data_IF_724592088003
#
_entry.id   IF_724592088003
#
_cell.length_a   1.000
_cell.length_b   1.000
_cell.length_c   1.000
_cell.angle_alpha   90.00
_cell.angle_beta   90.00
_cell.angle_gamma   90.00
#
_symmetry.space_group_name_H-M   'P 1'
#
loop_
_entity.id
_entity.type
_entity.pdbx_description
1 polymer ?
#
# COMPACT_ATOMS: atom_id res chain seq x y z
N UNK A 1 18.60 26.55 3.36
CA UNK A 1 17.61 25.85 3.72
C UNK A 1 17.43 24.25 3.00
N UNK A 2 17.65 23.23 4.04
CA UNK A 2 17.28 22.05 3.20
C UNK A 2 17.93 21.45 2.14
N UNK A 3 18.81 20.55 2.26
CA UNK A 3 19.58 19.66 1.00
C UNK A 3 18.78 17.84 1.57
N UNK A 4 17.60 18.04 1.95
CA UNK A 4 17.34 16.36 3.25
C UNK A 4 16.27 15.66 1.48
N UNK A 5 15.89 16.35 0.47
CA UNK A 5 15.44 15.74 -0.48
C UNK A 5 16.24 14.65 -1.49
N UNK A 6 17.49 14.77 -1.63
CA UNK A 6 18.62 13.65 -2.17
C UNK A 6 18.49 12.89 -1.42
N UNK A 7 18.62 12.52 -1.14
CA UNK A 7 18.89 11.51 0.08
C UNK A 7 18.14 9.96 0.17
N UNK A 8 16.52 10.79 0.09
CA UNK A 8 14.95 9.70 0.03
C UNK A 8 15.19 8.96 -1.40
N UNK A 9 15.61 9.78 -2.44
CA UNK A 9 15.45 9.14 -4.04
C UNK A 9 16.59 8.24 -3.80
N UNK A 10 17.71 8.59 -2.72
CA UNK A 10 18.74 7.36 -2.43
C UNK A 10 18.38 5.98 -2.20
N UNK A 11 17.34 6.05 -1.13
CA UNK A 11 16.97 4.57 -0.74
C UNK A 11 16.12 3.79 -1.53
N UNK A 12 14.68 4.30 -2.00
CA UNK A 12 14.40 3.75 -3.74
C UNK A 12 15.24 3.31 -4.75
N UNK A 13 16.22 4.41 -4.89
CA UNK A 13 17.55 4.11 -6.24
C UNK A 13 18.22 3.07 -5.80
N UNK A 14 18.34 3.06 -4.33
CA UNK A 14 19.57 2.09 -3.63
C UNK A 14 18.73 0.38 -4.39
N UNK A 15 17.59 -0.13 -3.63
CA UNK A 15 17.16 -1.11 -4.04
C UNK A 15 16.38 -1.06 -5.18
N UNK A 16 16.18 -0.58 -6.02
CA UNK A 16 16.35 -0.38 -7.37
C UNK A 16 17.36 -1.11 -8.65
N UNK A 17 18.24 0.28 -7.89
CA UNK A 17 19.61 -0.07 -8.97
C UNK A 17 20.81 -0.91 -8.78
N UNK A 18 20.43 -1.20 -7.38
CA UNK A 18 21.58 -2.61 -7.07
C UNK A 18 20.64 -4.19 -7.56
N UNK A 19 19.22 -4.23 -8.11
CA UNK A 19 18.54 -4.96 -9.16
C UNK A 19 19.02 -4.79 -10.42
N UNK A 20 19.15 -3.63 -10.74
CA UNK A 20 19.61 -3.20 -12.49
C UNK A 20 21.11 -3.93 -12.65
N UNK A 21 22.02 -2.87 -11.83
CA UNK A 21 23.21 -3.29 -12.39
C UNK A 21 23.87 -4.37 -11.96
N UNK A 22 22.94 -5.59 -11.32
CA UNK A 22 23.41 -6.95 -10.69
C UNK A 22 22.98 -7.57 -12.70
N UNK A 23 21.87 -7.22 -13.35
CA UNK A 23 21.18 -7.96 -14.63
C UNK A 23 22.49 -7.16 -15.63
N UNK A 24 23.18 -6.46 -15.74
CA UNK A 24 24.54 -5.63 -16.51
C UNK A 24 25.85 -6.51 -16.70
N UNK A 25 26.15 -6.80 -15.05
CA UNK A 25 27.00 -8.10 -14.70
C UNK A 25 26.83 -9.30 -15.10
N UNK A 26 25.76 -10.06 -14.90
CA UNK A 26 25.85 -11.64 -15.15
C UNK A 26 25.12 -11.90 -16.84
N UNK A 27 25.12 -10.80 -17.55
CA UNK A 27 24.99 -10.61 -19.32
C UNK A 27 26.81 -10.40 -19.55
N UNK A 28 27.34 -9.49 -19.00
CA UNK A 28 28.68 -9.22 -19.39
C UNK A 28 30.01 -10.50 -18.98
N UNK A 29 29.11 -11.29 -17.54
CA UNK A 29 29.91 -12.36 -17.13
C UNK A 29 29.63 -13.30 -18.19
N UNK A 30 29.13 -13.83 -18.78
CA UNK A 30 28.57 -15.18 -19.80
C UNK A 30 29.63 -14.86 -21.19
N UNK A 31 30.20 -13.96 -21.46
CA UNK A 31 31.12 -13.32 -22.51
C UNK A 31 32.58 -12.89 -21.75
N UNK A 32 33.25 -13.79 -21.46
CA UNK A 32 35.08 -14.15 -21.36
C UNK A 32 35.48 -14.74 -20.61
N UNK A 33 36.53 -15.66 -21.71
CA UNK A 33 37.83 -16.76 -21.05
C UNK A 33 38.77 -16.40 -21.88
N UNK A 34 40.23 -17.02 -21.45
CA UNK A 34 40.92 -15.61 -20.30
C UNK A 34 42.31 -15.92 -20.87
N UNK A 35 42.83 -14.44 -20.85
CA UNK A 35 44.56 -14.71 -20.59
C UNK A 35 45.66 -13.58 -19.87
N UNK A 36 45.71 -14.04 -18.74
CA UNK A 36 47.22 -13.52 -18.31
C UNK A 36 47.14 -12.38 -17.00
N UNK A 37 47.95 -13.22 -15.78
CA UNK A 37 49.45 -12.52 -14.96
C UNK A 37 48.96 -11.54 -14.06
N UNK A 38 48.39 -11.53 -12.93
CA UNK A 38 49.29 -11.55 -11.37
C UNK A 38 49.01 -11.84 -10.31
N UNK A 39 50.14 -11.98 -8.97
CA UNK A 39 49.05 -12.43 -7.77
C UNK A 39 49.22 -11.26 -6.91
N UNK A 40 48.41 -10.07 -7.15
CA UNK A 40 47.82 -9.32 -5.66
C UNK A 40 47.21 -9.84 -4.72
N UNK A 41 47.84 -10.13 -3.85
CA UNK A 41 46.62 -10.00 -2.03
C UNK A 41 46.30 -9.36 -1.74
N UNK A 42 45.01 -8.45 -2.52
CA UNK A 42 44.14 -8.11 -1.86
C UNK A 42 43.36 -8.94 -0.32
N UNK A 43 42.85 -8.80 0.68
CA UNK A 43 41.75 -9.70 1.26
C UNK A 43 40.27 -9.32 0.34
N UNK A 44 39.98 -9.95 -0.21
CA UNK A 44 38.59 -9.94 -0.94
C UNK A 44 37.78 -10.21 0.58
N UNK A 45 37.31 -8.95 0.73
CA UNK A 45 36.26 -8.65 1.66
C UNK A 45 35.24 -9.28 1.07
N UNK A 46 34.96 -10.81 0.99
CA UNK A 46 33.47 -11.65 0.81
C UNK A 46 32.59 -11.17 1.17
N UNK A 47 32.08 -9.94 0.83
CA UNK A 47 30.65 -9.07 1.77
C UNK A 47 29.98 -10.51 0.58
N UNK A 48 29.70 -11.81 0.57
CA UNK A 48 28.25 -12.42 0.09
C UNK A 48 27.14 -11.53 0.13
N UNK A 49 26.76 -10.23 -0.41
CA UNK A 49 25.50 -10.21 0.16
C UNK A 49 24.60 -10.71 -0.24
N UNK A 50 24.03 -10.90 1.24
CA UNK A 50 22.74 -11.92 1.48
C UNK A 50 21.67 -11.78 0.61
N UNK A 51 21.03 -12.24 -0.92
CA UNK A 51 19.96 -11.87 -1.01
C UNK A 51 19.07 -12.08 0.24
N UNK A 52 18.57 -10.90 0.69
CA UNK A 52 17.35 -10.54 2.15
C UNK A 52 16.39 -11.17 1.57
N UNK A 53 16.33 -12.45 0.46
CA UNK A 53 15.35 -13.36 0.36
C UNK A 53 15.64 -15.03 -0.14
N UNK A 54 15.86 -15.60 0.61
CA UNK A 54 16.33 -16.66 0.56
C UNK A 54 14.66 -17.97 0.44
N UNK A 55 14.19 -17.09 -1.07
CA UNK A 55 13.16 -17.97 -1.87
C UNK A 55 13.04 -18.97 -1.47
N UNK A 56 14.29 -19.77 -1.55
CA UNK A 56 14.59 -21.26 -1.44
C UNK A 56 13.74 -21.96 -0.56
N UNK A 57 14.27 -21.15 0.84
CA UNK A 57 13.77 -21.44 2.35
C UNK A 57 11.90 -21.91 2.75
N UNK A 58 11.28 -20.54 1.57
CA UNK A 58 9.80 -20.68 1.22
C UNK A 58 9.15 -21.55 0.82
N UNK A 59 9.74 -22.49 -0.24
CA UNK A 59 9.33 -23.55 -0.78
C UNK A 59 9.12 -24.76 0.27
N UNK A 60 8.39 -24.68 1.39
CA UNK A 60 8.12 -25.52 2.39
C UNK A 60 6.57 -25.61 2.16
N UNK A 61 6.02 -27.37 2.13
CA UNK A 61 4.72 -27.12 2.49
C UNK A 61 3.79 -26.16 3.50
N UNK A 62 4.42 -25.83 3.96
CA UNK A 62 4.04 -25.15 5.33
C UNK A 62 3.91 -23.16 4.97
N UNK A 63 4.94 -23.12 4.10
CA UNK A 63 4.89 -21.77 3.80
C UNK A 63 4.69 -21.99 2.71
N UNK A 64 4.17 -22.80 1.17
CA UNK A 64 3.40 -22.59 -0.41
C UNK A 64 2.76 -21.79 0.09
N UNK A 65 1.93 -21.20 0.40
CA UNK A 65 0.98 -20.27 0.36
C UNK A 65 1.31 -18.61 0.42
N UNK A 66 2.38 -18.79 1.63
CA UNK A 66 3.08 -17.35 1.44
C UNK A 66 3.96 -17.17 0.10
N UNK A 67 4.54 -18.39 -0.24
CA UNK A 67 5.67 -18.31 -0.81
C UNK A 67 4.36 -17.94 -2.76
N UNK A 68 3.18 -18.45 -3.04
CA UNK A 68 2.32 -18.21 -3.61
C UNK A 68 1.95 -16.55 -3.61
N UNK A 69 1.93 -15.93 -2.41
CA UNK A 69 1.26 -14.84 -2.31
C UNK A 69 2.71 -13.62 -2.97
N UNK A 70 4.03 -13.78 -2.24
CA UNK A 70 4.81 -12.62 -2.49
C UNK A 70 4.84 -13.29 -4.20
N UNK A 71 5.27 -14.36 -4.52
CA UNK A 71 5.74 -14.71 -6.35
C UNK A 71 5.05 -14.19 -7.44
N UNK A 72 3.57 -14.16 -7.26
CA UNK A 72 2.53 -13.97 -7.85
C UNK A 72 1.77 -12.88 -7.37
N UNK A 73 1.55 -11.59 -6.44
CA UNK A 73 0.93 -10.85 -6.36
C UNK A 73 1.76 -9.74 -5.74
N UNK A 74 3.05 -9.92 -5.63
CA UNK A 74 3.89 -9.16 -4.95
C UNK A 74 5.04 -8.64 -5.46
N UNK A 75 5.33 -9.59 -6.31
CA UNK A 75 6.57 -9.88 -6.65
C UNK A 75 6.65 -8.54 -7.87
N UNK A 76 8.13 -7.91 -7.46
CA UNK A 76 8.01 -6.52 -7.94
C UNK A 76 9.02 -6.92 -9.59
N UNK A 77 8.84 -8.19 -10.33
CA UNK A 77 9.42 -8.36 -11.47
C UNK A 77 8.20 -7.96 -12.26
N UNK A 78 7.46 -7.61 -12.25
CA UNK A 78 6.39 -7.20 -13.13
C UNK A 78 7.30 -5.46 -13.75
N UNK A 79 7.69 -5.21 -14.81
CA UNK A 79 7.56 -3.64 -14.96
C UNK A 79 6.48 -3.00 -14.65
N UNK A 80 5.53 -2.86 -13.61
CA UNK A 80 5.07 -2.20 -12.63
C UNK A 80 5.51 -0.96 -12.48
N UNK A 81 5.60 0.05 -13.44
CA UNK A 81 6.46 1.45 -13.19
C UNK A 81 5.80 2.23 -12.38
N UNK A 82 4.53 2.03 -11.90
CA UNK A 82 4.08 2.66 -11.11
C UNK A 82 3.38 2.27 -10.03
N UNK A 83 2.83 2.73 -8.87
CA UNK A 83 2.55 1.93 -7.43
C UNK A 83 0.61 1.42 -7.93
N UNK A 84 -0.12 1.97 -9.15
CA UNK A 84 -1.25 1.80 -9.23
C UNK A 84 -1.54 0.76 -9.27
N UNK A 85 -0.42 0.27 -10.73
CA UNK A 85 -0.04 -1.06 -11.61
C UNK A 85 -0.16 -2.38 -10.56
N UNK A 86 0.69 -2.04 -9.61
CA UNK A 86 1.04 -2.86 -8.55
C UNK A 86 -0.11 -3.54 -7.78
N UNK A 87 -0.59 -2.36 -7.34
CA UNK A 87 -2.19 -2.40 -6.56
C UNK A 87 -3.41 -3.37 -7.19
N UNK A 88 -2.72 -3.05 -8.58
CA UNK A 88 -4.04 -3.20 -9.68
C UNK A 88 -4.36 -4.73 -9.59
N UNK A 89 -3.02 -5.41 -9.48
CA UNK A 89 -2.26 -6.89 -9.76
C UNK A 89 -2.58 -7.16 -8.57
N UNK A 90 -2.24 -6.64 -7.36
CA UNK A 90 -2.62 -7.13 -6.12
C UNK A 90 -4.16 -7.09 -5.45
N UNK A 91 -4.85 -6.18 -6.02
CA UNK A 91 -6.04 -6.62 -5.70
C UNK A 91 -7.01 -7.15 -6.76
N UNK A 92 -6.43 -8.10 -7.63
CA UNK A 92 -6.98 -8.79 -8.03
C UNK A 92 -7.81 -10.09 -6.94
N UNK A 93 -9.21 -11.00 -7.99
CA UNK A 93 -9.75 -11.74 -6.63
C UNK A 93 -8.50 -12.81 -6.09
N UNK A 94 -7.64 -13.76 -7.07
CA UNK A 94 -7.05 -14.37 -7.18
C UNK A 94 -5.93 -14.20 -5.92
N UNK A 95 -5.19 -13.13 -6.35
CA UNK A 95 -4.45 -12.20 -5.02
C UNK A 95 -5.20 -12.25 -3.98
N UNK A 96 -6.01 -11.59 -4.00
CA UNK A 96 -6.83 -11.43 -2.75
C UNK A 96 -6.78 -12.52 -1.87
N UNK A 97 -7.03 -13.78 -2.69
CA UNK A 97 -7.67 -14.70 -2.29
C UNK A 97 -6.32 -15.62 -1.67
N UNK A 98 -5.29 -15.46 -2.31
CA UNK A 98 -4.33 -15.90 -1.38
C UNK A 98 -3.80 -15.35 -0.52
N UNK A 99 -3.30 -13.87 -0.36
CA UNK A 99 -3.01 -12.94 0.39
C UNK A 99 -3.52 -12.80 1.48
N UNK A 100 -4.79 -13.30 1.25
CA UNK A 100 -5.98 -13.17 2.74
C UNK A 100 -5.97 -14.64 3.61
N UNK A 101 -4.90 -15.84 2.61
CA UNK A 101 -4.64 -16.94 4.02
C UNK A 101 -4.37 -16.49 5.45
N UNK A 102 -4.06 -17.62 6.36
CA UNK A 102 -3.82 -17.74 7.75
C UNK A 102 -2.29 -17.82 7.33
N UNK A 103 -1.16 -17.41 7.09
CA UNK A 103 0.35 -17.59 7.75
C UNK A 103 0.90 -17.95 8.82
N UNK A 104 0.30 -17.55 9.57
CA UNK A 104 0.61 -18.26 11.44
C UNK A 104 2.03 -19.33 11.12
N UNK A 105 0.89 -20.49 10.23
CA UNK A 105 1.94 -21.72 10.38
C UNK A 105 3.63 -21.82 9.64
N UNK A 106 3.63 -20.67 9.33
CA UNK A 106 4.84 -20.53 8.49
C UNK A 106 5.88 -19.13 8.84
N UNK A 107 7.49 -20.17 9.36
CA UNK A 107 8.21 -18.87 10.49
C UNK A 107 8.65 -18.10 10.01
N UNK A 108 8.61 -17.98 8.14
CA UNK A 108 9.68 -16.81 7.19
C UNK A 108 8.51 -15.67 6.86
N UNK A 109 7.05 -15.90 7.41
CA UNK A 109 6.10 -14.42 7.94
C UNK A 109 6.66 -13.77 9.13
N UNK A 110 7.16 -14.53 9.70
CA UNK A 110 7.73 -13.32 10.47
C UNK A 110 9.27 -12.74 10.70
N UNK A 111 9.12 -12.69 9.40
CA UNK A 111 10.55 -11.93 8.71
C UNK A 111 10.06 -11.52 7.32
N UNK A 112 10.55 -10.90 6.25
CA UNK A 112 10.65 -9.98 5.52
C UNK A 112 9.94 -10.06 4.56
N UNK A 113 9.25 -11.24 3.95
CA UNK A 113 8.06 -12.03 3.21
C UNK A 113 6.56 -11.26 4.06
N UNK A 114 6.35 -11.41 5.65
CA UNK A 114 5.37 -10.92 5.87
C UNK A 114 5.49 -9.42 6.28
N UNK A 115 6.82 -8.69 6.35
CA UNK A 115 6.94 -6.91 6.22
C UNK A 115 6.77 -6.75 4.58
N UNK A 116 6.92 -7.55 3.52
CA UNK A 116 6.42 -7.33 2.19
C UNK A 116 4.82 -7.14 2.23
N UNK A 117 4.21 -8.41 2.39
CA UNK A 117 2.56 -8.75 2.43
C UNK A 117 2.15 -7.43 2.90
N UNK A 118 2.69 -7.20 4.47
CA UNK A 118 1.97 -6.02 5.36
C UNK A 118 2.08 -4.99 4.71
N UNK A 119 3.22 -4.42 3.91
CA UNK A 119 3.30 -2.84 3.21
C UNK A 119 2.24 -3.09 2.35
N UNK A 120 2.21 -4.07 1.49
CA UNK A 120 1.67 -4.26 0.22
C UNK A 120 0.39 -3.91 0.84
N UNK A 121 -0.87 -5.02 2.01
CA UNK A 121 -1.89 -4.32 1.91
C UNK A 121 -2.08 -2.64 2.56
N UNK A 122 -1.08 -1.89 3.19
CA UNK A 122 -0.86 -0.96 3.55
C UNK A 122 -1.07 -0.30 2.55
N UNK A 123 -0.41 -0.11 1.67
CA UNK A 123 -0.57 0.70 0.33
C UNK A 123 -1.23 0.39 -0.79
N UNK A 124 -1.95 -0.58 -0.81
CA UNK A 124 -2.75 -1.53 -1.85
C UNK A 124 -3.89 -1.33 -1.29
N UNK A 125 -5.01 -1.38 -0.18
CA UNK A 125 -6.07 -0.73 0.51
C UNK A 125 -7.09 -0.68 -0.49
N UNK A 126 -8.42 -1.08 -0.60
CA UNK A 126 -9.32 -0.08 -1.02
C UNK A 126 -10.53 -0.36 -0.25
N UNK A 127 -11.56 0.73 -0.24
CA UNK A 127 -12.76 0.52 0.53
C UNK A 127 -14.12 -0.41 -0.67
N UNK A 128 -15.02 -0.72 0.06
CA UNK A 128 -15.96 -0.92 -0.58
C UNK A 128 -16.19 -0.63 -2.10
N UNK A 129 -15.80 0.54 -2.52
CA UNK A 129 -15.96 1.21 -3.76
C UNK A 129 -15.04 0.83 -4.55
N UNK A 130 -13.69 0.34 -4.35
CA UNK A 130 -12.93 0.24 -4.94
C UNK A 130 -11.88 1.76 -4.90
N UNK A 131 -11.96 2.52 -4.26
CA UNK A 131 -10.97 3.57 -3.63
C UNK A 131 -10.16 3.52 -2.62
N UNK A 132 -9.11 3.76 -2.64
CA UNK A 132 -8.12 3.88 -2.03
C UNK A 132 -8.12 4.52 -0.77
N UNK A 133 -7.98 3.30 0.38
CA UNK A 133 -7.99 3.60 1.81
C UNK A 133 -7.25 4.98 2.16
N UNK A 134 -8.13 5.90 3.30
CA UNK A 134 -7.25 7.12 3.48
C UNK A 134 -5.77 6.92 4.05
N UNK A 135 -5.44 5.79 4.97
CA UNK A 135 -4.02 5.56 4.72
C UNK A 135 -3.28 5.17 3.95
N UNK A 136 -3.72 4.11 2.92
CA UNK A 136 -3.00 3.78 1.55
C UNK A 136 -2.89 4.88 0.73
N UNK A 137 -4.00 5.77 0.61
CA UNK A 137 -3.61 7.23 -0.31
C UNK A 137 -2.91 8.31 0.19
N UNK A 138 -2.47 8.08 1.13
CA UNK A 138 -1.29 9.14 1.78
C UNK A 138 -0.26 8.40 2.19
N UNK A 139 0.28 7.28 1.72
CA UNK A 139 1.28 6.47 1.44
C UNK A 139 2.32 6.15 -0.04
N UNK A 140 1.11 6.83 -0.79
CA UNK A 140 1.26 6.60 -2.14
C UNK A 140 1.55 7.96 -2.37
N UNK A 141 0.79 8.57 -1.63
CA UNK A 141 0.90 10.14 -2.62
C UNK A 141 2.04 10.97 -1.70
N UNK A 142 2.73 10.53 -0.57
CA UNK A 142 4.11 10.86 0.05
C UNK A 142 4.60 9.26 0.16
N UNK A 143 5.73 8.54 -0.44
CA UNK A 143 7.64 8.47 0.37
C UNK A 143 7.43 8.23 1.61
N UNK A 144 7.19 9.09 2.57
CA UNK A 144 7.22 9.68 3.72
C UNK A 144 6.19 10.45 4.52
N UNK A 145 4.90 10.17 4.67
CA UNK A 145 4.46 10.82 5.91
C UNK A 145 3.63 9.63 7.07
N UNK A 146 4.48 9.43 7.90
CA UNK A 146 4.27 8.86 9.20
C UNK A 146 2.44 8.91 9.11
N UNK A 147 2.32 7.74 9.69
CA UNK A 147 0.65 7.19 9.66
C UNK A 147 0.41 8.23 11.05
N UNK A 148 -0.98 9.17 10.73
CA UNK A 148 -1.48 9.96 12.40
C UNK A 148 -2.56 9.35 12.33
N UNK A 149 -3.17 9.97 13.51
CA UNK A 149 -4.28 9.78 13.96
C UNK A 149 -5.46 10.26 13.18
N UNK A 150 -5.30 11.23 12.68
CA UNK A 150 -6.13 11.63 11.48
C UNK A 150 -6.60 10.83 10.19
N UNK A 151 -5.14 10.48 9.96
CA UNK A 151 -5.52 8.95 9.02
C UNK A 151 -6.09 7.97 9.35
N UNK A 152 -5.57 7.43 10.47
CA UNK A 152 -6.37 6.48 10.95
C UNK A 152 -7.88 6.74 11.53
N UNK A 153 -8.39 7.62 11.65
CA UNK A 153 -9.38 8.08 12.13
C UNK A 153 -10.45 8.66 10.89
N UNK A 154 -9.85 9.00 9.60
CA UNK A 154 -10.86 8.47 8.33
C UNK A 154 -10.98 7.42 7.51
N UNK A 155 -9.58 6.37 8.10
CA UNK A 155 -9.49 4.91 7.58
C UNK A 155 -11.28 4.17 8.44
N UNK A 156 -10.86 4.56 9.52
CA UNK A 156 -11.68 3.93 10.67
C UNK A 156 -13.64 4.54 9.86
N UNK A 157 -13.43 5.17 8.99
CA UNK A 157 -15.20 5.21 8.05
C UNK A 157 -15.75 3.99 7.19
N UNK A 158 -14.63 3.30 7.02
CA UNK A 158 -14.65 2.13 6.23
C UNK A 158 -14.23 0.97 6.68
N UNK A 159 -15.26 -0.23 6.86
CA UNK A 159 -14.92 -1.44 7.73
C UNK A 159 -13.42 -1.88 6.87
N UNK A 160 -13.91 -2.21 5.70
CA UNK A 160 -12.77 -2.80 4.66
C UNK A 160 -12.08 -2.40 5.14
N UNK A 161 -11.39 -1.02 4.89
CA UNK A 161 -10.29 -0.39 5.05
C UNK A 161 -9.53 -0.94 6.55
N UNK A 162 -10.47 -0.39 7.34
CA UNK A 162 -9.88 -0.60 8.81
C UNK A 162 -9.56 -2.21 9.03
N UNK A 163 -10.04 -2.92 8.26
CA UNK A 163 -9.57 -4.42 8.96
C UNK A 163 -8.16 -4.77 7.80
N UNK A 164 -8.28 -4.32 6.41
CA UNK A 164 -7.50 -4.22 6.00
C UNK A 164 -5.63 -3.64 6.42
N UNK A 165 -5.80 -2.56 6.68
CA UNK A 165 -5.07 -1.57 7.35
C UNK A 165 -4.10 -2.17 8.67
N UNK A 166 -5.59 -3.02 9.96
CA UNK A 166 -5.00 -3.45 10.82
C UNK A 166 -4.18 -4.76 10.78
N UNK A 167 -4.68 -5.57 9.11
CA UNK A 167 -4.08 -6.90 9.24
C UNK A 167 -2.68 -6.64 8.33
N UNK A 168 -2.56 -5.37 7.99
CA UNK A 168 -1.20 -4.68 7.38
C UNK A 168 0.12 -4.32 8.64
N UNK A 169 -0.40 -3.57 9.60
CA UNK A 169 -0.27 -3.39 10.59
C UNK A 169 0.37 -4.31 11.92
N UNK A 170 -0.65 -5.26 11.79
CA UNK A 170 0.37 -7.00 12.17
C UNK A 170 1.26 -7.73 11.64
N UNK A 171 1.10 -7.39 10.45
CA UNK A 171 2.20 -8.00 9.55
C UNK A 171 3.26 -7.49 10.07
N UNK A 172 3.60 -6.03 9.44
CA UNK A 172 4.79 -5.36 9.44
C UNK A 172 4.96 -5.38 11.11
N UNK A 173 4.41 -4.93 11.90
CA UNK A 173 4.95 -5.57 13.68
C UNK A 173 5.22 -7.05 13.89
N UNK A 174 4.85 -7.76 13.54
CA UNK A 174 5.00 -9.19 13.82
C UNK A 174 6.50 -9.44 12.84
N UNK A 175 6.30 -8.74 12.15
CA UNK A 175 8.00 -8.90 10.88
C UNK A 175 9.42 -8.52 11.57
N UNK A 176 9.04 -7.30 12.73
CA UNK A 176 9.76 -6.29 13.18
C UNK A 176 10.58 -7.29 14.36
N UNK A 177 10.05 -7.91 14.62
CA UNK A 177 10.72 -8.83 15.75
C UNK A 177 12.01 -9.67 15.34
N UNK A 178 12.08 -9.58 14.08
CA UNK A 178 13.34 -10.20 13.07
C UNK A 178 14.47 -9.05 13.17
N UNK A 179 15.45 -8.83 13.60
CA UNK A 179 17.02 -8.41 13.72
C UNK A 179 17.50 -7.73 12.24
N UNK A 180 17.05 -8.33 10.98
CA UNK A 180 17.31 -8.48 9.91
C UNK A 180 16.61 -7.18 9.35
N UNK A 181 15.23 -7.63 9.37
CA UNK A 181 14.35 -6.69 9.41
C UNK A 181 14.67 -5.33 10.03
N UNK A 182 14.37 -5.03 11.06
CA UNK A 182 15.08 -4.03 11.89
C UNK A 182 15.93 -2.97 11.23
N UNK A 183 16.74 -3.69 10.76
CA UNK A 183 18.72 -2.99 10.33
C UNK A 183 18.04 -2.38 8.62
N UNK A 184 17.05 -3.22 8.02
CA UNK A 184 16.41 -2.08 7.16
C UNK A 184 16.14 -0.76 7.21
N UNK A 185 15.15 -0.48 8.14
CA UNK A 185 14.53 0.54 8.59
C UNK A 185 15.40 1.92 9.18
N UNK A 186 14.78 3.13 8.89
CA UNK A 186 15.56 4.22 9.51
C UNK A 186 15.01 4.15 10.84
N UNK A 187 15.88 4.69 12.01
CA UNK A 187 15.13 5.10 13.13
C UNK A 187 14.11 5.70 13.39
N UNK A 188 13.48 6.82 12.20
CA UNK A 188 12.57 7.51 12.50
C UNK A 188 11.15 6.57 11.89
N UNK A 189 11.60 5.16 11.25
CA UNK A 189 10.04 4.38 11.09
C UNK A 189 10.36 3.33 11.84
N UNK A 190 11.18 3.28 12.85
CA UNK A 190 11.31 2.62 14.23
C UNK A 190 10.67 3.11 14.90
N UNK A 191 10.85 4.30 15.84
CA UNK A 191 9.93 5.08 16.19
C UNK A 191 8.65 4.74 15.63
N UNK A 192 8.43 5.12 14.40
CA UNK A 192 6.60 4.99 14.10
C UNK A 192 6.30 3.87 14.56
N UNK A 193 6.74 2.60 14.21
CA UNK A 193 6.31 1.04 14.64
C UNK A 193 5.96 0.96 16.29
N UNK A 194 6.69 1.48 16.89
CA UNK A 194 6.04 1.50 18.36
C UNK A 194 4.48 1.79 18.17
N UNK A 195 4.53 3.15 16.87
CA UNK A 195 2.71 3.52 17.27
C UNK A 195 1.88 2.31 16.94
N UNK A 196 1.88 1.45 16.41
CA UNK A 196 1.80 0.53 15.21
C UNK A 196 0.14 -0.30 16.69
N UNK A 197 1.19 -0.34 17.72
CA UNK A 197 -0.36 -1.04 18.51
C UNK A 197 -1.67 -0.10 19.20
N UNK A 198 -1.25 1.32 19.09
CA UNK A 198 -2.25 2.06 19.46
C UNK A 198 -2.91 2.48 17.97
N UNK A 199 -2.58 2.19 16.48
CA UNK A 199 -3.24 2.28 15.74
C UNK A 199 -3.96 1.19 15.68
N UNK A 200 -3.63 0.33 15.78
CA UNK A 200 -4.44 -0.70 15.52
C UNK A 200 -5.60 -0.97 16.89
N UNK A 201 -5.54 -0.54 17.67
CA UNK A 201 -6.32 -0.35 18.98
C UNK A 201 -7.61 0.43 18.40
N UNK A 202 -6.95 1.85 17.96
CA UNK A 202 -8.16 2.70 17.24
C UNK A 202 -8.79 2.09 16.72
N UNK A 203 -8.51 1.74 15.51
CA UNK A 203 -8.93 0.70 14.34
C UNK A 203 -10.03 -0.22 14.42
N UNK A 204 -9.56 -1.17 15.60
CA UNK A 204 -10.59 -2.74 16.16
C UNK A 204 -11.52 -1.69 17.00
N UNK A 205 -11.69 -0.62 17.61
CA UNK A 205 -12.51 0.12 18.67
C UNK A 205 -14.21 -0.18 17.68
N UNK A 206 -15.24 -0.74 18.47
CA UNK A 206 -16.34 -0.75 17.64
C UNK A 206 -16.59 0.46 17.26
N UNK A 207 -16.56 1.74 17.53
CA UNK A 207 -16.86 2.85 16.74
C UNK A 207 -16.40 2.83 15.68
N UNK A 208 -15.41 2.33 15.10
CA UNK A 208 -14.69 2.36 13.98
C UNK A 208 -15.75 1.04 13.26
N UNK A 209 -15.36 -0.11 13.81
CA UNK A 209 -15.95 -1.01 12.57
C UNK A 209 -17.70 -0.72 12.61
N UNK A 210 -18.27 -0.39 13.22
CA UNK A 210 -20.00 -0.02 13.17
C UNK A 210 -20.21 1.36 12.90
N UNK A 211 -19.03 2.17 12.58
CA UNK A 211 -19.71 3.51 12.02
C UNK A 211 -20.88 3.91 10.86
N UNK A 212 -21.39 2.51 10.46
CA UNK A 212 -21.98 2.33 8.99
C UNK A 212 -23.33 2.68 9.41
N UNK A 213 -24.32 3.23 10.81
CA UNK A 213 -25.36 3.63 10.73
C UNK A 213 -25.72 5.20 11.32
N UNK A 214 -25.23 6.46 10.97
CA UNK A 214 -25.39 7.69 11.29
C UNK A 214 -25.37 8.63 10.38
N UNK A 215 -25.68 8.47 9.00
CA UNK A 215 -25.96 9.44 8.12
C UNK A 215 -27.13 9.20 7.50
N UNK A 216 -28.23 8.29 7.58
CA UNK A 216 -29.61 8.28 7.54
C UNK A 216 -30.60 9.14 8.16
N UNK A 217 -30.28 9.33 9.19
CA UNK A 217 -31.17 10.88 10.37
C UNK A 217 -31.76 11.94 9.07
N UNK A 218 -32.72 11.42 8.26
CA UNK A 218 -33.76 12.53 7.98
C UNK A 218 -33.82 13.61 8.58
N UNK A 219 -33.46 14.32 8.01
CA UNK A 219 -34.15 15.88 8.01
C UNK A 219 -35.88 15.86 8.59
N UNK A 220 -35.89 15.22 9.32
CA UNK A 220 -37.66 14.93 9.60
C UNK A 220 -37.92 16.68 10.32
N UNK A 221 -38.24 17.72 9.58
CA UNK A 221 -38.20 18.68 9.96
C UNK A 221 -39.42 19.04 10.51
N UNK A 222 -39.52 18.64 11.93
CA UNK A 222 -40.55 19.03 12.60
C UNK A 222 -40.82 20.34 13.15
N UNK A 223 -41.28 20.94 11.87
CA UNK A 223 -42.16 22.47 11.96
C UNK A 223 -43.05 22.20 12.75
N UNK A 224 -43.63 22.81 13.42
CA UNK A 224 -45.07 23.10 14.48
C UNK A 224 -46.14 23.33 13.62
N UNK A 225 -47.37 22.95 13.25
CA UNK A 225 -48.54 22.98 13.20
C UNK A 225 -48.78 24.38 12.93
N UNK A 226 -49.25 24.84 11.65
CA UNK A 226 -50.31 25.95 11.48
C UNK A 226 -50.83 25.70 10.19
N UNK A 227 -52.31 25.23 10.05
CA UNK A 227 -53.16 25.38 9.23
C UNK A 227 -53.37 26.39 8.36
N UNK A 228 -53.17 26.88 6.99
CA UNK A 228 -54.43 27.47 6.15
C UNK A 228 -53.74 26.90 4.87
N UNK A 229 -55.06 26.76 4.18
CA UNK A 229 -55.39 26.33 2.70
C UNK A 229 -54.30 27.82 2.03
N UNK A 230 -53.50 27.07 0.70
CA UNK A 230 -53.59 27.57 -0.23
C UNK A 230 -53.14 26.95 -1.52
N UNK A 231 -53.51 26.59 -2.40
CA UNK A 231 -53.04 26.42 -4.16
C UNK A 231 -52.01 27.57 -4.81
N UNK A 232 -50.74 26.92 -4.96
CA UNK A 232 -50.45 26.85 -6.02
C UNK A 232 -49.13 25.90 -6.28
N UNK A 233 -49.96 26.10 -7.73
CA UNK A 233 -48.69 24.87 -8.47
C UNK A 233 -47.08 25.42 -8.67
N UNK A 234 -46.72 25.21 -8.16
CA UNK A 234 -45.30 25.29 -8.80
C UNK A 234 -44.25 24.42 -9.41
N UNK A 235 -44.32 24.34 -10.66
CA UNK A 235 -43.65 23.15 -12.18
C UNK A 235 -41.93 23.66 -11.33
N UNK A 236 -41.57 22.38 -10.99
CA UNK A 236 -40.28 22.29 -10.92
C UNK A 236 -39.35 22.29 -12.50
N UNK A 237 -39.24 23.32 -12.65
CA UNK A 237 -38.16 23.91 -13.82
C UNK A 237 -37.35 22.87 -14.05
N UNK A 238 -37.18 21.63 -14.71
CA UNK A 238 -36.20 20.98 -15.36
C UNK A 238 -35.17 21.81 -16.20
N UNK A 239 -34.58 22.94 -15.71
CA UNK A 239 -33.46 23.41 -16.40
C UNK A 239 -32.55 22.96 -15.90
N UNK A 240 -31.54 22.19 -16.85
CA UNK A 240 -30.33 21.18 -16.27
C UNK A 240 -29.45 20.27 -17.10
N UNK A 241 -30.27 20.07 -18.42
CA UNK A 241 -29.11 19.18 -19.54
C UNK A 241 -28.94 20.04 -20.52
N UNK A 242 -29.85 21.02 -21.58
CA UNK A 242 -30.07 21.69 -22.33
C UNK A 242 -29.03 22.90 -22.50
N UNK A 243 -28.87 23.23 -21.44
CA UNK A 243 -27.96 24.67 -21.67
C UNK A 243 -26.60 24.08 -21.33
N UNK A 244 -26.33 23.02 -20.64
CA UNK A 244 -25.06 22.42 -20.77
C UNK A 244 -24.31 21.61 -22.04
N UNK A 245 -25.86 21.39 -22.65
CA UNK A 245 -24.96 21.03 -24.46
C UNK A 245 -24.48 21.98 -25.25
N UNK A 246 -25.35 23.38 -25.23
CA UNK A 246 -25.36 24.33 -26.06
C UNK A 246 -24.01 25.44 -25.90
N UNK A 247 -23.54 25.12 -24.39
CA UNK A 247 -21.91 25.68 -23.92
C UNK A 247 -20.29 24.74 -24.84
N UNK A 248 -21.00 23.17 -24.68
CA UNK A 248 -20.16 22.68 -25.41
C UNK A 248 -20.02 22.34 -26.74
N UNK A 249 -21.16 23.16 -27.37
CA UNK A 249 -21.38 23.07 -28.98
C UNK A 249 -20.61 24.54 -29.25
N UNK A 250 -20.47 25.53 -28.50
CA UNK A 250 -19.91 26.58 -28.62
C UNK A 250 -18.64 26.88 -28.60
N UNK A 251 -18.15 25.95 -27.34
CA UNK A 251 -16.11 25.59 -27.46
C UNK A 251 -16.21 24.90 -28.57
N UNK A 252 -16.76 24.01 -29.16
CA UNK A 252 -16.30 23.22 -30.24
C UNK A 252 -15.90 24.23 -31.38
N UNK A 253 -16.89 25.33 -31.74
CA UNK A 253 -17.44 26.43 -32.90
C UNK A 253 -16.37 27.15 -32.98
N UNK A 254 -15.39 27.28 -31.94
CA UNK A 254 -14.02 28.65 -31.84
C UNK A 254 -12.91 27.51 -31.87
N UNK A 255 -12.45 26.27 -32.13
CA UNK A 255 -11.17 25.71 -32.84
C UNK A 255 -11.55 25.13 -34.06
#
# INVERSE_FOLDING_TARGET
>A
MKFNNLFTLLLASSAFAYHIQRRDELENASQTNPAASNPATNPANNSQAANPLDLDKLNTEKCKDLYDAITKCINPNSNAGNIEDFCSNYNTPECQQVANKDFSGCELYKSVPGMELGLTRLVCAQDENGKLCPTSEAQQKKLAKNINENMINDTCKSKICSEQIILGLKEVKNSSNDPVVMNIYSEESKEEMKNFDRYIAILSEEKCIGSKTVENKTMENKNSESKSNESSGATHIKIGSALLISFVALLFSHF
#
